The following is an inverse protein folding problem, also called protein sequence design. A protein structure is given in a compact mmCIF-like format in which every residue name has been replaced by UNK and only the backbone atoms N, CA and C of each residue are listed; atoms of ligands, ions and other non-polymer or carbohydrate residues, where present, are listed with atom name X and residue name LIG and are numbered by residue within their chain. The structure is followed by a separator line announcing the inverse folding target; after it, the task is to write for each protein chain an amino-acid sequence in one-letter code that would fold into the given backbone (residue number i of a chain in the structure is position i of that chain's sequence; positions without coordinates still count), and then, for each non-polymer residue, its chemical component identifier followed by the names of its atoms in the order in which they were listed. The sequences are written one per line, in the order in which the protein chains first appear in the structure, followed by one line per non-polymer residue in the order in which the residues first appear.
data_IF_177064011955
#
_entry.id   IF_177064011955
#
_cell.length_a   1.000
_cell.length_b   1.000
_cell.length_c   1.000
_cell.angle_alpha   90.00
_cell.angle_beta   90.00
_cell.angle_gamma   90.00
#
_symmetry.space_group_name_H-M   'P 1'
#
loop_
_entity.id
_entity.type
_entity.pdbx_description
1 polymer ?
#
# COMPACT_ATOMS: atom_id res chain seq x y z
N UNK A 1 17.34 14.13 5.47
CA UNK A 1 15.79 13.03 6.39
C UNK A 1 16.09 11.95 6.24
N UNK A 2 16.53 11.37 7.14
CA UNK A 2 16.95 9.45 7.32
C UNK A 2 15.51 8.89 7.04
N UNK A 3 14.65 9.02 5.54
CA UNK A 3 13.41 8.20 5.87
C UNK A 3 13.61 6.82 6.21
N UNK A 4 12.95 6.33 7.64
CA UNK A 4 12.93 5.61 8.39
C UNK A 4 11.42 4.48 7.64
N UNK A 5 11.50 3.19 7.85
CA UNK A 5 10.21 2.74 7.52
C UNK A 5 9.26 2.79 8.20
N UNK A 6 8.94 3.31 9.64
CA UNK A 6 8.06 3.85 10.16
C UNK A 6 7.00 5.13 9.55
N UNK A 7 8.19 6.05 8.34
CA UNK A 7 7.79 6.90 7.58
C UNK A 7 7.40 6.86 6.50
N UNK A 8 8.19 5.69 5.94
CA UNK A 8 8.16 5.33 4.55
C UNK A 8 6.57 4.71 4.32
N UNK A 9 6.32 3.61 5.00
CA UNK A 9 5.30 2.82 4.82
C UNK A 9 3.76 3.68 5.14
N UNK A 10 3.82 4.58 5.70
CA UNK A 10 2.82 5.42 6.14
C UNK A 10 2.72 6.31 4.81
N UNK A 11 3.35 6.69 4.26
CA UNK A 11 3.87 7.46 2.84
C UNK A 11 3.33 7.17 1.92
N UNK A 12 3.34 5.20 1.79
CA UNK A 12 3.32 4.49 0.40
C UNK A 12 1.87 4.51 0.70
N UNK A 13 1.25 4.18 1.95
CA UNK A 13 -0.25 3.70 2.03
C UNK A 13 -0.96 5.05 2.17
N UNK A 14 -0.80 5.95 1.93
CA UNK A 14 -1.38 6.98 1.70
C UNK A 14 -1.48 7.44 0.39
N UNK A 15 -0.58 7.55 -0.47
CA UNK A 15 -0.08 7.08 -2.08
C UNK A 15 -0.59 6.82 -2.82
N UNK A 16 -0.98 5.15 -2.53
CA UNK A 16 -1.95 3.96 -2.98
C UNK A 16 -3.16 4.15 -2.99
N UNK A 17 -3.73 4.75 -1.65
CA UNK A 17 -5.57 5.26 -1.01
C UNK A 17 -5.45 6.30 -2.40
N UNK A 18 -4.68 7.64 -2.52
CA UNK A 18 -4.93 8.83 -3.06
C UNK A 18 -4.55 8.76 -4.66
N UNK A 19 -4.12 8.04 -4.96
CA UNK A 19 -3.40 8.10 -6.28
C UNK A 19 -3.84 6.49 -7.65
N UNK A 20 -3.19 5.56 -6.69
CA UNK A 20 -3.27 4.08 -7.88
C UNK A 20 -4.50 4.35 -7.62
N UNK A 21 -5.26 3.99 -6.66
CA UNK A 21 -6.97 3.31 -6.51
C UNK A 21 -7.68 4.22 -7.13
N UNK A 22 -7.78 5.55 -7.06
CA UNK A 22 -8.12 6.76 -7.80
C UNK A 22 -8.33 6.43 -9.44
N UNK A 23 -6.99 6.13 -9.88
CA UNK A 23 -6.49 6.44 -11.27
C UNK A 23 -7.15 4.73 -12.13
N UNK A 24 -6.92 3.18 -10.75
CA UNK A 24 -7.48 2.43 -10.93
C UNK A 24 -8.93 2.25 -11.46
N UNK A 25 -9.82 3.21 -10.96
CA UNK A 25 -11.05 3.56 -10.66
C UNK A 25 -11.43 3.91 -11.88
N UNK A 26 -10.72 4.81 -12.34
CA UNK A 26 -11.09 5.73 -13.97
C UNK A 26 -11.55 4.49 -14.82
N UNK A 27 -10.50 3.53 -15.06
CA UNK A 27 -10.53 2.18 -16.04
C UNK A 27 -11.63 1.56 -15.52
N UNK A 28 -12.29 1.73 -14.89
CA UNK A 28 -13.69 1.23 -14.75
C UNK A 28 -13.71 -0.27 -14.47
N UNK A 29 -14.32 -1.52 -14.79
CA UNK A 29 -14.24 -2.67 -14.10
C UNK A 29 -13.24 -3.35 -14.33
N UNK A 30 -12.52 -3.46 -15.11
CA UNK A 30 -11.22 -4.14 -15.43
C UNK A 30 -9.97 -3.70 -14.28
N UNK A 31 -10.29 -2.52 -13.44
CA UNK A 31 -9.50 -1.64 -12.52
C UNK A 31 -9.49 -2.78 -11.75
N UNK A 32 -10.86 -3.00 -11.24
CA UNK A 32 -11.28 -3.84 -9.73
C UNK A 32 -10.34 -4.74 -9.22
N UNK A 33 -9.46 -5.59 -10.04
CA UNK A 33 -8.81 -6.94 -9.36
C UNK A 33 -7.45 -6.19 -8.59
N UNK A 34 -7.43 -4.84 -9.47
CA UNK A 34 -5.91 -4.43 -8.87
C UNK A 34 -6.52 -3.70 -7.56
N UNK A 35 -7.40 -3.04 -7.80
CA UNK A 35 -8.03 -2.08 -6.57
C UNK A 35 -7.92 -3.25 -5.28
N UNK A 36 -8.49 -4.18 -5.69
CA UNK A 36 -8.88 -5.43 -4.88
C UNK A 36 -7.96 -5.87 -3.97
N UNK A 37 -6.71 -5.91 -4.77
CA UNK A 37 -5.47 -6.42 -4.16
C UNK A 37 -4.61 -5.46 -3.44
N UNK A 38 -5.04 -4.05 -4.05
CA UNK A 38 -3.97 -2.36 -3.17
C UNK A 38 -5.00 -3.08 -1.75
N UNK A 39 -6.33 -3.23 -1.67
CA UNK A 39 -6.81 -2.78 -0.16
C UNK A 39 -6.19 -4.31 0.27
N UNK A 40 -6.45 -5.63 -0.24
CA UNK A 40 -5.87 -6.25 1.09
C UNK A 40 -4.25 -6.00 1.58
N UNK A 41 -3.43 -5.47 0.13
CA UNK A 41 -1.69 -5.19 0.73
C UNK A 41 -2.43 -3.99 2.06
N UNK A 42 -3.00 -3.33 1.77
CA UNK A 42 -3.03 -1.65 2.97
C UNK A 42 -3.46 -2.37 4.07
N UNK A 43 -4.61 -3.59 3.91
CA UNK A 43 -5.25 -4.44 5.38
C UNK A 43 -3.67 -4.77 5.84
N UNK A 44 -2.97 -5.42 5.50
CA UNK A 44 -2.24 -6.40 5.98
C UNK A 44 -0.79 -5.42 6.55
N UNK A 45 -0.34 -4.15 5.76
CA UNK A 45 0.27 -3.29 5.98
C UNK A 45 -0.08 -2.39 7.89
N UNK A 46 -1.49 -1.95 7.77
CA UNK A 46 -2.13 -1.67 9.08
C UNK A 46 -2.15 -2.69 10.28
N UNK A 47 -2.25 -4.11 10.16
CA UNK A 47 -2.14 -5.10 10.84
C UNK A 47 -0.56 -5.32 11.41
N UNK A 48 0.42 -4.99 10.47
CA UNK A 48 1.74 -5.09 11.41
C UNK A 48 2.13 -3.82 11.75
N UNK A 49 1.97 -2.79 11.10
CA UNK A 49 1.84 -1.45 12.21
C UNK A 49 1.49 -1.33 13.33
N UNK A 50 0.05 -2.16 13.58
CA UNK A 50 -0.70 -2.17 14.84
C UNK A 50 0.21 -3.01 15.75
N UNK A 51 0.67 -4.03 15.16
CA UNK A 51 1.95 -4.86 16.49
C UNK A 51 2.69 -4.95 16.53
N UNK A 52 3.30 -3.69 15.71
CA UNK A 52 4.92 -3.16 15.70
C UNK A 52 5.77 -4.27 14.77
N UNK A 53 5.11 -5.36 14.24
CA UNK A 53 6.16 -6.30 13.56
C UNK A 53 6.75 -5.69 12.09
N UNK A 54 7.95 -5.12 12.69
CA UNK A 54 8.97 -4.69 11.93
C UNK A 54 9.19 -5.17 10.38
N UNK A 55 9.36 -6.62 10.46
CA UNK A 55 9.80 -7.54 9.41
C UNK A 55 8.61 -7.57 8.37
N UNK A 56 6.91 -8.06 9.08
CA UNK A 56 6.28 -8.00 8.31
C UNK A 56 5.68 -6.35 7.73
N UNK A 57 6.32 -5.10 8.48
CA UNK A 57 5.95 -3.87 7.77
C UNK A 57 7.08 -3.61 6.72
N UNK A 58 8.40 -3.94 6.72
CA UNK A 58 9.13 -4.27 5.82
C UNK A 58 8.39 -5.00 3.93
N UNK A 59 7.58 -6.25 4.47
CA UNK A 59 7.28 -6.83 3.43
C UNK A 59 6.24 -6.40 2.74
N UNK A 60 5.46 -5.99 3.72
CA UNK A 60 3.90 -4.73 2.48
C UNK A 60 4.38 -3.67 2.25
N UNK A 61 5.34 -2.66 2.87
CA UNK A 61 5.95 -1.74 2.09
C UNK A 61 6.69 -2.21 0.71
N UNK A 62 7.63 -3.24 0.16
CA UNK A 62 7.75 -3.57 -0.93
C UNK A 62 6.54 -4.13 -1.49
N UNK A 63 5.54 -4.97 -1.27
CA UNK A 63 4.64 -5.07 -1.90
C UNK A 63 4.00 -4.25 -2.60
N UNK A 64 3.40 -3.09 -1.50
CA UNK A 64 3.00 -1.97 -1.42
C UNK A 64 3.39 -1.32 -2.87
N UNK A 65 4.69 -1.08 -2.94
CA UNK A 65 6.28 -0.71 -3.66
C UNK A 65 5.94 -1.35 -5.12
N UNK A 66 5.48 -2.77 -5.15
CA UNK A 66 4.93 -3.38 -6.56
C UNK A 66 4.02 -3.11 -7.44
N UNK A 67 3.43 -1.86 -7.05
CA UNK A 67 1.90 -1.53 -7.87
C UNK A 67 2.48 -0.68 -8.68
N UNK A 68 1.96 -0.14 -9.81
CA UNK A 68 2.79 0.81 -10.97
C UNK A 68 1.08 1.10 -11.83
N UNK A 69 1.11 2.76 -12.06
CA UNK A 69 -0.06 3.22 -12.95
C UNK A 69 0.91 3.00 -14.34
#
# INVERSE_FOLDING_TARGET
MTNTLGDALPAKMKEIREVFIPAYQEIGPAGAFAIAMMNAALTRAEIAMAEGDVVAMLATHEELSEFKL
#
